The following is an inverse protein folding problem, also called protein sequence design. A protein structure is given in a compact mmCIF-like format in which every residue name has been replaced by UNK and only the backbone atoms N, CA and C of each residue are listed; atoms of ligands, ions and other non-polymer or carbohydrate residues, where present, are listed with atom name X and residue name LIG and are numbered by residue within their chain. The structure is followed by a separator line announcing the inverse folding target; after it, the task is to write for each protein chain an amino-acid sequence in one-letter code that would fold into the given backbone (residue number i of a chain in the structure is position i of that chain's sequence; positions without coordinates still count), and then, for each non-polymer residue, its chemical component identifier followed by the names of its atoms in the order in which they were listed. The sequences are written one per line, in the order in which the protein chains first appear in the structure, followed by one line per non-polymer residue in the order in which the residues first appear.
data_IF_755880949091
#
_entry.id   IF_755880949091
#
_cell.length_a   1.000
_cell.length_b   1.000
_cell.length_c   1.000
_cell.angle_alpha   90.00
_cell.angle_beta   90.00
_cell.angle_gamma   90.00
#
_symmetry.space_group_name_H-M   'P 1'
#
loop_
_entity.id
_entity.type
_entity.pdbx_description
1 polymer ?
#
# COMPACT_ATOMS: atom_id res chain seq x y z
N UNK A 1 -25.72 -30.45 -52.02
CA UNK A 1 -24.36 -29.32 -51.40
C UNK A 1 -25.39 -28.48 -50.53
N UNK A 2 -24.84 -29.46 -49.41
CA UNK A 2 -25.79 -28.57 -48.42
C UNK A 2 -24.64 -27.05 -47.99
N UNK A 3 -25.35 -25.83 -47.94
CA UNK A 3 -25.01 -24.59 -47.45
C UNK A 3 -25.53 -24.31 -46.37
N UNK A 4 -24.41 -24.19 -45.48
CA UNK A 4 -24.59 -24.11 -44.04
C UNK A 4 -24.27 -22.69 -43.79
N UNK A 5 -25.44 -21.91 -43.56
CA UNK A 5 -25.10 -20.27 -43.48
C UNK A 5 -24.63 -20.39 -41.54
N UNK A 6 -23.66 -19.77 -41.42
CA UNK A 6 -22.89 -19.56 -39.99
C UNK A 6 -23.92 -18.68 -39.64
N UNK A 7 -25.01 -19.14 -38.40
CA UNK A 7 -25.27 -19.10 -37.42
C UNK A 7 -24.79 -17.53 -36.42
N UNK A 8 -25.60 -16.62 -36.91
CA UNK A 8 -25.16 -14.92 -35.84
C UNK A 8 -25.82 -15.56 -34.58
N UNK A 9 -25.21 -16.04 -33.71
CA UNK A 9 -24.70 -15.58 -32.35
C UNK A 9 -25.56 -14.58 -31.85
N UNK A 10 -26.64 -14.60 -31.21
CA UNK A 10 -27.49 -13.21 -30.65
C UNK A 10 -26.18 -12.29 -29.74
N UNK A 11 -25.24 -11.61 -29.99
CA UNK A 11 -25.03 -10.51 -29.09
C UNK A 11 -26.01 -10.17 -27.93
N UNK A 12 -25.54 -10.89 -26.35
CA UNK A 12 -25.70 -10.45 -25.74
C UNK A 12 -25.89 -8.97 -25.01
N UNK A 13 -27.33 -8.51 -25.10
CA UNK A 13 -27.54 -6.92 -25.07
C UNK A 13 -26.52 -6.31 -23.88
N UNK A 14 -25.65 -5.23 -24.12
CA UNK A 14 -24.92 -5.36 -22.93
C UNK A 14 -25.64 -4.81 -21.40
N UNK A 15 -25.57 -6.23 -20.56
CA UNK A 15 -26.04 -5.92 -19.20
C UNK A 15 -26.31 -4.45 -18.49
N UNK A 16 -27.08 -3.59 -17.92
CA UNK A 16 -26.78 -2.53 -17.60
C UNK A 16 -25.72 -2.25 -16.65
N UNK A 17 -24.59 -1.31 -17.02
CA UNK A 17 -23.99 -0.58 -16.31
C UNK A 17 -24.83 -0.27 -15.53
N UNK A 18 -24.11 -0.86 -14.11
CA UNK A 18 -24.73 -0.04 -13.06
C UNK A 18 -24.08 1.32 -12.99
N UNK A 19 -25.55 2.56 -13.15
CA UNK A 19 -25.31 3.90 -12.55
C UNK A 19 -24.36 4.15 -11.75
N UNK A 20 -23.62 5.08 -12.23
CA UNK A 20 -22.75 5.71 -11.48
C UNK A 20 -22.75 5.95 -10.11
N UNK A 21 -22.54 5.05 -9.58
CA UNK A 21 -22.52 5.25 -7.70
C UNK A 21 -21.10 5.94 -7.68
N UNK A 22 -21.94 6.80 -7.44
CA UNK A 22 -20.53 8.02 -7.19
C UNK A 22 -19.72 7.37 -5.65
N UNK A 23 -18.45 6.98 -6.26
CA UNK A 23 -17.85 6.06 -5.14
C UNK A 23 -17.31 7.65 -4.38
N UNK A 24 -17.38 7.62 -3.00
CA UNK A 24 -16.97 9.16 -1.84
C UNK A 24 -15.34 8.78 -2.12
N UNK A 25 -15.07 10.00 -2.36
CA UNK A 25 -13.51 10.02 -2.21
C UNK A 25 -13.13 9.81 -1.11
N UNK A 26 -12.52 8.44 -0.91
CA UNK A 26 -12.16 8.41 0.71
C UNK A 26 -10.73 8.60 1.27
N UNK A 27 -9.56 9.30 0.37
CA UNK A 27 -8.53 9.77 0.43
C UNK A 27 -7.86 10.95 -0.18
N UNK A 28 -7.21 11.91 -0.81
CA UNK A 28 -6.30 12.86 -1.41
C UNK A 28 -5.19 12.19 -1.10
N UNK A 29 -4.43 12.14 -2.45
CA UNK A 29 -2.49 12.42 -2.25
C UNK A 29 -2.27 13.25 -2.88
N UNK A 30 -1.78 14.43 -2.25
CA UNK A 30 -1.19 15.40 -2.58
C UNK A 30 0.44 15.85 -3.01
N UNK A 31 0.64 15.79 -4.13
CA UNK A 31 2.04 16.22 -4.96
C UNK A 31 2.72 17.14 -4.36
N UNK A 32 3.85 17.00 -3.25
CA UNK A 32 4.50 17.93 -2.74
C UNK A 32 5.55 18.23 -3.12
N UNK A 33 6.31 17.89 -4.18
CA UNK A 33 7.61 17.79 -4.97
C UNK A 33 7.38 19.37 -5.36
N UNK A 34 8.72 19.50 -5.44
CA UNK A 34 8.97 21.03 -5.92
C UNK A 34 9.09 20.80 -7.94
N UNK A 35 8.69 21.55 -8.68
CA UNK A 35 8.50 21.49 -9.86
C UNK A 35 7.37 20.87 -10.40
N UNK A 36 7.18 20.16 -12.03
CA UNK A 36 6.12 20.43 -12.83
C UNK A 36 5.22 19.80 -11.74
N UNK A 37 3.78 19.76 -11.49
CA UNK A 37 3.31 19.22 -11.21
C UNK A 37 3.06 18.92 -9.24
N UNK A 38 3.72 20.26 -9.06
CA UNK A 38 3.14 20.53 -7.27
C UNK A 38 2.16 21.25 -6.90
N UNK A 39 1.41 20.34 -5.88
CA UNK A 39 -0.05 20.85 -5.45
C UNK A 39 -1.16 19.78 -6.84
N UNK A 40 -0.64 19.20 -7.49
CA UNK A 40 -1.45 17.98 -8.10
C UNK A 40 -1.85 17.27 -6.78
N UNK A 41 -3.46 17.17 -7.19
CA UNK A 41 -4.23 16.04 -6.47
C UNK A 41 -4.86 14.67 -6.78
N UNK A 42 -4.48 13.60 -6.09
CA UNK A 42 -4.64 12.82 -7.05
C UNK A 42 -6.10 11.90 -5.98
N UNK A 43 -6.96 11.32 -6.48
CA UNK A 43 -8.52 11.23 -5.59
C UNK A 43 -8.15 9.38 -5.24
N UNK A 44 -8.18 9.11 -4.29
CA UNK A 44 -8.09 7.76 -3.31
C UNK A 44 -9.79 7.49 -3.26
N UNK A 45 -10.47 6.64 -4.76
CA UNK A 45 -11.86 6.22 -4.40
C UNK A 45 -12.20 5.08 -4.16
N UNK A 46 -11.03 4.02 -4.02
CA UNK A 46 -11.27 2.90 -4.01
C UNK A 46 -10.32 2.20 -2.43
N UNK A 47 -10.94 0.91 -1.56
CA UNK A 47 -10.55 0.34 -0.38
C UNK A 47 -8.88 0.05 -1.00
N UNK A 48 -8.89 -0.59 -1.92
CA UNK A 48 -7.51 -0.67 -2.88
C UNK A 48 -7.15 0.26 -3.91
N UNK A 49 -5.57 0.73 -3.83
CA UNK A 49 -5.24 1.80 -4.71
C UNK A 49 -4.00 1.89 -5.24
N UNK A 50 -3.81 1.32 -6.60
CA UNK A 50 -2.18 0.88 -6.86
C UNK A 50 -1.71 2.04 -7.34
N UNK A 51 -0.27 1.95 -6.87
CA UNK A 51 0.40 3.32 -7.34
C UNK A 51 1.73 3.22 -7.94
N UNK A 52 2.05 3.63 -9.09
CA UNK A 52 2.90 3.28 -9.77
C UNK A 52 3.17 4.16 -10.94
N UNK A 53 4.28 3.91 -11.79
CA UNK A 53 4.58 4.67 -13.05
C UNK A 53 3.98 4.50 -14.25
N UNK A 54 3.01 2.72 -14.36
CA UNK A 54 2.47 2.24 -15.40
C UNK A 54 0.88 2.53 -15.30
N UNK A 55 0.45 2.73 -16.68
CA UNK A 55 -0.41 3.19 -16.80
C UNK A 55 -1.86 2.19 -15.94
N UNK A 56 -1.64 1.14 -15.79
CA UNK A 56 -2.41 0.04 -15.22
C UNK A 56 -2.72 0.31 -13.59
N UNK A 57 -2.38 1.45 -12.85
CA UNK A 57 -2.50 1.83 -11.91
C UNK A 57 -3.06 2.86 -11.55
N UNK A 58 -4.17 2.36 -10.42
CA UNK A 58 -5.17 3.76 -10.27
C UNK A 58 -4.41 5.19 -10.52
N UNK A 59 -3.75 5.11 -9.34
CA UNK A 59 -2.42 6.92 -9.45
C UNK A 59 -1.62 6.56 -9.88
N UNK A 60 -1.19 6.90 -11.33
CA UNK A 60 -0.57 7.02 -12.23
C UNK A 60 0.70 8.48 -11.58
N UNK A 61 2.17 8.10 -11.62
CA UNK A 61 3.26 8.79 -11.32
C UNK A 61 3.84 9.13 -12.05
N UNK A 62 4.02 9.60 -13.06
CA UNK A 62 4.93 10.05 -14.08
C UNK A 62 6.28 10.25 -13.92
N UNK A 63 7.29 9.27 -13.30
CA UNK A 63 8.45 10.02 -12.47
C UNK A 63 9.47 8.75 -12.32
N UNK A 64 10.62 8.75 -13.42
CA UNK A 64 11.49 7.79 -13.13
C UNK A 64 11.67 7.14 -12.31
N UNK A 65 12.08 7.68 -10.72
CA UNK A 65 12.33 7.40 -9.96
C UNK A 65 11.26 6.11 -8.94
N UNK A 66 10.00 6.49 -9.74
CA UNK A 66 8.75 5.00 -9.15
C UNK A 66 8.65 4.14 -10.52
N UNK A 67 8.68 2.80 -9.39
CA UNK A 67 8.56 1.87 -10.31
C UNK A 67 7.41 1.47 -10.45
N UNK A 68 7.00 0.66 -12.13
CA UNK A 68 5.97 0.51 -12.69
C UNK A 68 4.56 -0.22 -11.98
N UNK A 69 5.13 -0.53 -11.35
CA UNK A 69 3.74 -0.83 -9.79
C UNK A 69 5.05 -1.06 -8.60
N UNK A 70 5.19 0.07 -7.87
CA UNK A 70 5.84 0.89 -6.92
C UNK A 70 5.10 0.20 -5.54
N UNK A 71 3.62 0.75 -5.27
CA UNK A 71 2.89 0.65 -4.06
C UNK A 71 1.45 0.68 -4.06
N UNK A 72 1.13 -0.05 -2.82
CA UNK A 72 -0.70 0.16 -2.93
C UNK A 72 -0.75 0.82 -1.61
N UNK A 73 -2.05 1.26 -1.29
CA UNK A 73 -2.49 2.11 -0.68
C UNK A 73 -4.08 0.93 -0.18
N UNK A 74 -3.92 0.52 1.13
CA UNK A 74 -4.86 -0.34 1.45
C UNK A 74 -5.53 0.57 2.50
N UNK A 75 -7.51 0.49 2.40
CA UNK A 75 -8.51 0.78 3.45
C UNK A 75 -8.57 -0.18 3.98
N UNK A 76 -8.06 -0.75 5.63
CA UNK A 76 -8.57 -1.66 6.09
C UNK A 76 -9.27 -0.61 7.19
N UNK A 77 -10.36 -1.87 7.81
CA UNK A 77 -11.37 -1.32 8.81
C UNK A 77 -10.95 -0.78 10.10
N UNK A 78 -9.49 -0.82 10.45
CA UNK A 78 -8.56 0.30 11.50
C UNK A 78 -7.93 1.32 10.82
N UNK A 79 -7.72 1.22 9.38
CA UNK A 79 -7.13 2.47 9.13
C UNK A 79 -7.04 2.72 7.46
N UNK A 80 -5.40 3.24 7.08
CA UNK A 80 -5.10 3.57 6.03
C UNK A 80 -3.86 2.85 5.77
N UNK A 81 -3.78 1.80 5.03
CA UNK A 81 -2.23 0.78 5.08
C UNK A 81 -1.65 1.11 3.39
N UNK A 82 0.20 1.15 3.72
CA UNK A 82 0.67 1.58 2.60
C UNK A 82 1.53 0.04 2.37
N UNK A 83 1.60 -0.52 1.43
CA UNK A 83 2.36 -1.40 0.95
C UNK A 83 3.59 -1.09 -0.06
N UNK A 84 4.51 -1.60 -0.12
CA UNK A 84 5.15 -1.62 -0.96
C UNK A 84 5.28 -2.82 -1.69
N UNK A 85 5.66 -2.62 -3.01
CA UNK A 85 5.10 -3.79 -4.01
C UNK A 85 6.56 -4.56 -4.82
N UNK A 86 7.95 -4.01 -3.63
CA UNK A 86 8.93 -4.80 -4.19
C UNK A 86 9.57 -3.26 -4.83
N UNK A 87 9.57 -1.93 -4.39
CA UNK A 87 9.81 -0.68 -5.24
C UNK A 87 11.38 -0.06 -5.67
N UNK A 88 11.87 -0.20 -6.60
CA UNK A 88 13.45 -0.32 -6.74
C UNK A 88 14.06 0.78 -5.72
N UNK A 89 13.27 2.32 -5.22
CA UNK A 89 13.96 2.92 -4.64
C UNK A 89 13.22 3.25 -3.19
N UNK A 90 12.08 2.21 -2.79
CA UNK A 90 11.60 1.98 -1.50
C UNK A 90 10.43 3.29 -1.46
N UNK A 91 9.37 3.31 -1.06
CA UNK A 91 8.32 3.32 -0.07
C UNK A 91 9.05 4.49 1.00
N UNK A 92 8.11 5.48 1.78
CA UNK A 92 8.60 5.71 2.61
C UNK A 92 7.97 6.57 3.28
N UNK A 93 7.08 6.78 4.55
CA UNK A 93 6.02 6.99 5.37
C UNK A 93 6.96 7.94 6.77
N UNK A 94 6.76 9.27 6.63
CA UNK A 94 7.01 10.28 7.87
C UNK A 94 8.32 9.71 7.79
N UNK A 95 9.24 10.02 6.58
CA UNK A 95 10.53 9.96 6.16
C UNK A 95 11.10 8.49 6.75
N UNK A 96 10.65 7.44 7.46
CA UNK A 96 10.76 5.68 7.73
C UNK A 96 10.53 5.20 6.41
N UNK A 97 11.28 4.63 5.93
CA UNK A 97 10.93 3.41 4.72
C UNK A 97 9.89 2.22 5.14
N UNK A 98 9.38 1.70 4.22
CA UNK A 98 8.28 1.00 4.63
C UNK A 98 8.56 -0.37 4.63
N UNK A 99 8.57 -1.48 5.46
CA UNK A 99 9.06 -3.14 5.19
C UNK A 99 8.03 -3.74 5.02
N UNK A 100 7.88 -4.09 4.04
CA UNK A 100 6.39 -4.94 3.88
C UNK A 100 4.78 -3.87 3.83
N UNK A 101 4.66 -4.07 5.12
CA UNK A 101 3.11 -3.02 5.33
C UNK A 101 3.36 -2.34 6.11
N UNK A 102 2.85 -0.86 6.26
CA UNK A 102 2.78 0.65 7.35
C UNK A 102 1.58 0.79 7.54
N UNK A 103 0.85 1.41 8.21
CA UNK A 103 -0.02 2.08 8.82
C UNK A 103 0.36 3.17 8.54
N UNK A 104 -0.91 4.54 7.76
CA UNK A 104 -0.53 5.65 7.81
C UNK A 104 -1.58 6.11 8.97
N UNK A 105 -0.66 6.72 9.78
CA UNK A 105 -1.35 7.37 10.88
C UNK A 105 -1.60 8.94 10.68
N UNK A 106 -3.08 9.58 10.80
CA UNK A 106 -3.70 10.49 10.26
C UNK A 106 -3.07 11.51 9.33
N UNK A 107 -2.54 12.32 8.70
CA UNK A 107 -1.94 12.86 7.64
C UNK A 107 -0.33 12.71 6.76
N UNK A 108 0.30 11.46 7.49
CA UNK A 108 1.85 11.47 6.69
C UNK A 108 2.17 11.89 5.34
N UNK A 109 3.46 12.75 5.65
CA UNK A 109 4.05 12.66 4.18
C UNK A 109 4.29 10.82 3.65
N UNK A 110 3.95 10.57 2.59
CA UNK A 110 4.32 9.56 1.66
C UNK A 110 5.33 10.29 0.81
N UNK A 111 6.68 9.23 0.45
CA UNK A 111 7.21 9.35 -0.13
C UNK A 111 7.17 7.99 -1.57
N UNK A 112 7.11 8.04 -2.33
CA UNK A 112 7.49 6.98 -3.43
C UNK A 112 8.64 7.49 -4.21
N UNK A 113 9.60 5.95 -4.30
CA UNK A 113 10.88 6.69 -4.63
C UNK A 113 11.22 8.02 -4.33
N UNK A 114 11.42 8.96 -5.59
CA UNK A 114 11.79 10.49 -5.36
C UNK A 114 10.62 11.39 -5.35
N UNK A 115 9.06 10.91 -4.98
CA UNK A 115 7.98 11.56 -5.64
C UNK A 115 7.54 11.63 -3.63
N UNK A 116 7.38 12.92 -3.29
CA UNK A 116 6.62 12.95 -2.11
C UNK A 116 5.37 13.50 -2.36
N UNK A 117 4.62 13.04 -1.42
CA UNK A 117 3.57 13.44 -1.66
C UNK A 117 2.30 13.55 -0.24
N UNK A 118 1.50 14.31 0.12
CA UNK A 118 0.66 14.45 1.34
C UNK A 118 -0.63 13.24 1.48
N UNK A 119 -0.67 12.46 2.53
CA UNK A 119 -1.95 12.20 2.51
C UNK A 119 -2.74 12.83 3.48
N UNK A 120 -4.24 12.99 2.59
CA UNK A 120 -5.60 13.30 3.22
C UNK A 120 -6.25 12.20 3.51
N UNK A 121 -6.59 11.56 4.08
CA UNK A 121 -7.71 10.86 4.46
C UNK A 121 -9.06 11.88 4.80
N UNK A 122 -10.13 11.99 4.00
CA UNK A 122 -11.38 12.09 3.93
C UNK A 122 -12.77 10.85 4.62
N UNK A 123 -12.38 10.10 4.55
CA UNK A 123 -13.12 9.24 5.61
C UNK A 123 -12.65 8.82 6.38
N UNK A 124 -13.13 8.85 7.50
CA UNK A 124 -12.88 7.77 8.81
C UNK A 124 -12.64 6.59 8.41
N UNK A 125 -11.93 5.51 8.93
CA UNK A 125 -12.62 3.88 9.00
C UNK A 125 -13.67 4.02 9.18
N UNK A 126 -14.17 4.48 10.07
CA UNK A 126 -15.53 4.53 10.90
C UNK A 126 -16.87 4.76 9.85
N UNK A 127 -16.58 5.94 9.26
CA UNK A 127 -17.63 5.98 8.20
C UNK A 127 -17.90 5.29 7.02
N UNK A 128 -16.81 4.99 6.34
CA UNK A 128 -17.03 4.00 5.61
C UNK A 128 -17.25 2.68 5.75
N UNK A 129 -17.76 1.90 6.85
CA UNK A 129 -17.94 0.74 7.80
C UNK A 129 -19.25 0.77 7.66
N UNK A 130 -20.16 2.12 7.76
CA UNK A 130 -21.43 2.22 8.16
C UNK A 130 -21.55 1.76 6.42
N UNK A 131 -21.19 1.71 5.90
CA UNK A 131 -22.16 2.10 4.67
C UNK A 131 -22.55 0.19 4.40
N UNK A 132 -21.68 -0.34 4.29
CA UNK A 132 -22.13 -1.79 3.95
C UNK A 132 -22.70 -2.59 4.93
N UNK A 133 -24.28 -2.71 4.68
CA UNK A 133 -25.42 -3.06 5.31
C UNK A 133 -25.88 -4.90 5.17
N UNK A 134 -25.19 -5.57 5.64
CA UNK A 134 -26.05 -7.06 6.09
C UNK A 134 -26.01 -7.70 4.30
N UNK A 135 -24.92 -8.42 3.89
CA UNK A 135 -25.41 -10.01 3.32
C UNK A 135 -25.29 -10.83 3.74
N UNK A 136 -25.58 -11.63 4.63
CA UNK A 136 -25.59 -13.12 5.64
C UNK A 136 -24.94 -13.86 4.64
N UNK A 137 -23.88 -14.69 5.54
CA UNK A 137 -23.51 -15.92 4.82
C UNK A 137 -23.62 -16.77 6.42
N UNK A 138 -23.87 -17.77 6.67
CA UNK A 138 -23.85 -18.77 7.32
C UNK A 138 -22.66 -18.61 8.21
N UNK A 139 -22.38 -19.08 9.98
CA UNK A 139 -21.63 -19.56 9.97
C UNK A 139 -21.08 -21.03 9.95
N UNK A 140 -20.06 -21.20 9.29
CA UNK A 140 -19.74 -22.65 8.89
C UNK A 140 -18.86 -22.87 9.73
N UNK A 141 -18.66 -23.77 10.75
CA UNK A 141 -18.01 -24.17 12.54
C UNK A 141 -16.85 -24.84 10.76
N UNK A 142 -15.39 -24.48 11.72
CA UNK A 142 -14.45 -25.36 11.86
C UNK A 142 -13.62 -24.29 11.91
N UNK A 143 -13.66 -23.94 13.41
CA UNK A 143 -11.58 -23.80 14.21
C UNK A 143 -11.05 -25.18 14.51
N UNK A 144 -9.76 -25.69 14.25
CA UNK A 144 -9.03 -25.00 15.48
C UNK A 144 -7.36 -24.89 14.31
N UNK A 145 -7.10 -23.50 15.81
CA UNK A 145 -5.48 -23.60 15.71
C UNK A 145 -4.29 -23.43 14.47
N UNK A 146 -3.57 -22.50 14.56
CA UNK A 146 -2.04 -22.40 15.00
C UNK A 146 -1.92 -20.81 15.00
N UNK A 147 -1.71 -20.38 15.91
CA UNK A 147 -0.05 -19.90 16.71
C UNK A 147 0.06 -18.64 16.05
N UNK A 148 0.17 -17.67 17.02
CA UNK A 148 1.27 -16.48 17.01
C UNK A 148 2.35 -16.31 16.41
N UNK A 149 2.78 -15.50 15.76
CA UNK A 149 3.73 -14.97 14.89
C UNK A 149 4.80 -13.98 16.14
N UNK A 150 5.20 -14.34 16.62
CA UNK A 150 6.28 -13.40 17.96
C UNK A 150 6.76 -13.12 16.89
N UNK A 151 6.80 -11.63 17.49
CA UNK A 151 8.00 -10.54 16.82
C UNK A 151 9.19 -11.26 17.82
N UNK A 152 10.32 -11.37 16.60
CA UNK A 152 12.08 -11.71 17.20
C UNK A 152 12.14 -10.46 17.32
N UNK A 153 12.33 -9.63 18.46
CA UNK A 153 13.44 -8.65 18.79
C UNK A 153 14.63 -9.12 18.89
N UNK A 154 15.55 -8.64 18.41
CA UNK A 154 17.18 -8.97 18.25
C UNK A 154 17.41 -9.44 19.86
N UNK A 155 17.61 -10.71 19.98
CA UNK A 155 18.26 -11.42 21.13
C UNK A 155 19.14 -10.82 21.49
N UNK A 156 18.78 -10.21 23.08
CA UNK A 156 20.34 -9.35 23.92
C UNK A 156 21.65 -9.85 23.44
N UNK A 157 21.97 -11.07 23.41
CA UNK A 157 23.50 -12.05 23.38
C UNK A 157 24.06 -11.19 21.84
N UNK A 158 23.32 -10.48 21.04
CA UNK A 158 23.63 -9.77 19.82
C UNK A 158 24.51 -8.18 20.29
N UNK A 159 24.06 -7.98 21.27
CA UNK A 159 24.38 -6.65 21.85
C UNK A 159 25.46 -6.86 23.06
N UNK A 160 25.19 -8.26 23.79
CA UNK A 160 26.47 -8.71 24.30
C UNK A 160 28.04 -9.12 23.55
N UNK A 161 27.63 -9.35 22.41
CA UNK A 161 28.99 -9.90 21.28
C UNK A 161 29.38 -8.56 20.71
N UNK A 162 28.69 -7.43 20.46
CA UNK A 162 28.91 -6.33 19.93
C UNK A 162 29.34 -5.33 21.29
N UNK A 163 29.07 -5.68 22.19
CA UNK A 163 30.04 -4.53 23.36
C UNK A 163 31.45 -5.63 23.41
N UNK A 164 31.56 -6.89 23.24
CA UNK A 164 32.77 -7.46 23.63
C UNK A 164 33.83 -7.13 22.43
N UNK A 165 33.05 -7.00 20.89
CA UNK A 165 34.34 -6.09 20.09
C UNK A 165 34.79 -4.99 20.43
N UNK A 166 33.88 -4.23 21.10
CA UNK A 166 34.34 -3.09 21.15
C UNK A 166 35.38 -2.73 22.14
N UNK A 167 35.37 -3.44 23.29
CA UNK A 167 36.47 -3.87 24.26
C UNK A 167 37.64 -4.18 24.18
N UNK A 168 37.33 -5.59 23.34
CA UNK A 168 38.76 -6.36 22.72
C UNK A 168 39.59 -5.00 21.53
N UNK A 169 38.84 -4.45 20.94
CA UNK A 169 39.50 -3.94 20.15
C UNK A 169 40.25 -2.36 20.87
N UNK A 170 39.79 -2.28 21.81
CA UNK A 170 40.74 -1.11 22.45
C UNK A 170 41.54 -1.52 23.26
N UNK A 171 41.65 -2.41 23.72
CA UNK A 171 42.98 -3.22 24.46
C UNK A 171 44.17 -3.55 23.30
N UNK A 172 43.67 -3.83 22.44
CA UNK A 172 44.62 -3.96 21.16
C UNK A 172 44.92 -3.09 20.98
N UNK A 173 44.43 -1.80 20.40
CA UNK A 173 45.29 -0.70 20.53
C UNK A 173 46.09 0.09 21.20
N UNK A 174 45.66 -0.28 22.75
CA UNK A 174 47.10 -0.19 23.83
C UNK A 174 48.25 -0.56 23.99
N UNK A 175 48.68 -1.30 22.75
CA UNK A 175 49.86 -2.70 23.09
C UNK A 175 50.45 -2.26 22.01
N UNK A 176 50.66 -1.35 21.22
CA UNK A 176 51.00 -1.38 19.54
C UNK A 176 51.04 -0.12 19.69
N UNK A 177 51.44 0.98 20.49
CA UNK A 177 51.66 2.27 20.22
C UNK A 177 52.55 2.44 21.37
#
# INVERSE_FOLDING_TARGET
PLSQEPTTLPTPAPAAAPAPVLRPVLAVLEMANEGPGKGQTYDVRGSLTHVGRGPHNDIVLADESVSDSHAKLQLRDDGWYVVDAGSTNGTYVGGTRVEGERRLEGAPDLRFGGVKMRFRPLAQPSDAAKGTRRIATRPSDRAPAATTATKRGVPMWVWVLLALVVVGGAVLYRLKG
#
